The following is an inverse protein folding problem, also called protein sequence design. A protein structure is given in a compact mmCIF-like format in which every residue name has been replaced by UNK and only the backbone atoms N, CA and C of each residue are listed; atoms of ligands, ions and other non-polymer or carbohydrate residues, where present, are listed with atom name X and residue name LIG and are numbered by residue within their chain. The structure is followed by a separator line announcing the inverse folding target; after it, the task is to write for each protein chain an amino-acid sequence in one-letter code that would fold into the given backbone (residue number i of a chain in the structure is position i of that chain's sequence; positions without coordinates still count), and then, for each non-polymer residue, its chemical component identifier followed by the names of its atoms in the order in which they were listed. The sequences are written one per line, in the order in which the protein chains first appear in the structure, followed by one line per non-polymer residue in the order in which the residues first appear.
data_IF_428388966694
#
_entry.id   IF_428388966694
#
_cell.length_a   1.000
_cell.length_b   1.000
_cell.length_c   1.000
_cell.angle_alpha   90.00
_cell.angle_beta   90.00
_cell.angle_gamma   90.00
#
_symmetry.space_group_name_H-M   'P 1'
#
loop_
_entity.id
_entity.type
_entity.pdbx_description
1 polymer ?
#
# COMPACT_ATOMS: atom_id res chain seq x y z
N UNK A 1 -5.01 -4.64 18.06
CA UNK A 1 -4.86 -4.06 20.18
C UNK A 1 -6.05 -3.21 19.89
N UNK A 2 -5.97 -2.29 19.20
CA UNK A 2 -7.20 -0.77 19.10
C UNK A 2 -8.62 -1.52 19.75
N UNK A 3 -9.05 -2.33 19.32
CA UNK A 3 -10.52 -2.90 19.42
C UNK A 3 -10.73 -3.65 20.80
N UNK A 4 -9.62 -4.17 20.91
CA UNK A 4 -9.20 -4.96 22.23
C UNK A 4 -9.67 -3.52 23.51
N UNK A 5 -8.48 -2.81 23.31
CA UNK A 5 -8.70 -1.61 24.46
C UNK A 5 -10.23 -0.88 24.53
N UNK A 6 -10.90 -0.67 23.34
CA UNK A 6 -12.37 -0.12 23.50
C UNK A 6 -13.38 -1.45 24.15
N UNK A 7 -12.69 -3.33 23.63
CA UNK A 7 -13.45 -3.71 24.95
C UNK A 7 -13.64 -3.90 26.02
N UNK A 8 -12.15 -3.61 26.31
CA UNK A 8 -12.01 -3.08 28.18
C UNK A 8 -12.55 -2.18 28.64
N UNK A 9 -12.75 -1.19 27.45
CA UNK A 9 -13.82 0.14 28.13
C UNK A 9 -15.02 -0.26 28.22
N UNK A 10 -16.04 -1.08 27.31
CA UNK A 10 -17.07 -1.19 27.21
C UNK A 10 -17.48 -2.00 28.67
N UNK A 11 -16.17 -2.66 28.83
CA UNK A 11 -16.53 -3.43 30.29
C UNK A 11 -16.26 -2.89 31.79
N UNK A 12 -15.89 -2.39 31.38
CA UNK A 12 -15.55 -0.91 32.65
C UNK A 12 -16.38 0.11 32.83
N UNK A 13 -16.81 0.81 31.62
CA UNK A 13 -18.04 1.54 31.40
C UNK A 13 -19.08 1.47 30.93
N UNK A 14 -20.20 0.53 31.25
CA UNK A 14 -21.23 -0.26 30.85
C UNK A 14 -22.40 0.61 30.08
N UNK A 15 -21.97 1.87 30.81
CA UNK A 15 -23.37 2.84 30.85
C UNK A 15 -22.88 3.81 29.98
N UNK A 16 -21.65 3.86 29.24
CA UNK A 16 -20.95 4.68 28.37
C UNK A 16 -21.30 4.25 26.93
N UNK A 17 -22.51 4.24 26.00
CA UNK A 17 -22.67 4.27 24.78
C UNK A 17 -21.36 4.55 24.18
N UNK A 18 -20.94 5.42 24.19
CA UNK A 18 -19.76 5.39 23.23
C UNK A 18 -19.18 4.49 22.75
N UNK A 19 -18.38 3.65 24.10
CA UNK A 19 -17.76 2.97 24.11
C UNK A 19 -18.40 1.90 23.04
N UNK A 20 -19.42 1.36 22.92
CA UNK A 20 -19.67 0.32 22.08
C UNK A 20 -19.88 0.73 20.68
N UNK A 21 -20.29 2.05 20.26
CA UNK A 21 -20.51 2.86 18.76
C UNK A 21 -18.92 2.90 18.29
N UNK A 22 -17.68 3.18 19.02
CA UNK A 22 -16.16 3.56 18.46
C UNK A 22 -15.66 2.07 18.28
N UNK A 23 -16.61 0.69 18.91
CA UNK A 23 -15.78 -0.47 18.47
C UNK A 23 -16.62 -0.80 17.24
N UNK A 24 -18.10 -0.21 17.01
CA UNK A 24 -18.85 -0.37 15.33
C UNK A 24 -17.94 0.23 14.76
N UNK A 25 -17.89 1.43 14.49
CA UNK A 25 -16.96 2.59 13.67
C UNK A 25 -15.30 2.11 13.58
N UNK A 26 -14.84 1.71 14.36
CA UNK A 26 -13.28 1.05 14.08
C UNK A 26 -13.54 0.00 13.26
N UNK A 27 -14.29 -0.83 13.29
CA UNK A 27 -14.44 -2.19 12.91
C UNK A 27 -15.38 -1.86 11.43
N UNK A 28 -16.15 -0.57 10.91
CA UNK A 28 -16.17 -0.23 9.66
C UNK A 28 -15.17 0.70 8.81
N UNK A 29 -14.15 1.46 9.59
CA UNK A 29 -13.35 1.85 9.62
C UNK A 29 -12.17 0.95 8.90
N UNK A 30 -11.96 -0.14 9.51
CA UNK A 30 -11.06 -1.13 8.73
C UNK A 30 -11.20 -1.79 7.64
N UNK A 31 -12.83 -2.07 8.06
CA UNK A 31 -13.44 -2.93 6.41
C UNK A 31 -13.43 -2.12 5.33
N UNK A 32 -13.17 -0.52 5.46
CA UNK A 32 -13.17 0.70 3.84
C UNK A 32 -11.32 0.15 3.98
N UNK A 33 -10.29 0.22 5.17
CA UNK A 33 -9.15 -0.04 4.86
C UNK A 33 -8.93 -0.56 3.90
N UNK A 34 -9.46 -2.14 4.31
CA UNK A 34 -9.02 -3.13 3.75
C UNK A 34 -9.41 -3.37 2.07
N UNK A 35 -10.49 -2.61 1.50
CA UNK A 35 -11.19 -2.71 0.45
C UNK A 35 -9.99 -1.86 -0.18
N UNK A 36 -9.61 -0.48 0.44
CA UNK A 36 -8.82 0.58 -0.65
C UNK A 36 -7.39 0.08 -0.61
N UNK A 37 -7.02 -1.22 0.53
CA UNK A 37 -5.49 -1.59 0.01
C UNK A 37 -5.32 -2.66 -0.82
N UNK A 38 -6.64 -3.32 -1.13
CA UNK A 38 -6.90 -4.37 -1.99
C UNK A 38 -6.46 -3.33 -3.42
N UNK A 39 -7.28 -2.43 -3.83
CA UNK A 39 -6.97 -1.09 -4.83
C UNK A 39 -5.57 -0.68 -4.93
N UNK A 40 -5.42 -0.05 -4.15
CA UNK A 40 -3.80 0.19 -3.87
C UNK A 40 -2.66 -0.90 -4.41
N UNK A 41 -3.33 -2.19 -3.75
CA UNK A 41 -2.70 -3.56 -4.36
C UNK A 41 -2.16 -3.40 -5.55
N UNK A 42 -3.66 -3.28 -6.52
CA UNK A 42 -4.04 -3.63 -8.14
C UNK A 42 -3.08 -2.66 -8.21
N UNK A 43 -3.11 -1.19 -7.85
CA UNK A 43 -2.54 -0.42 -8.96
C UNK A 43 -1.42 -0.18 -8.48
N UNK A 44 -0.40 -0.66 -7.68
CA UNK A 44 1.07 -0.17 -7.50
C UNK A 44 1.71 -1.46 -8.63
N UNK A 45 0.96 -2.55 -8.66
CA UNK A 45 1.43 -3.99 -9.42
C UNK A 45 1.05 -3.21 -10.79
N UNK A 46 -0.04 -2.63 -11.31
CA UNK A 46 -0.63 -1.90 -12.53
C UNK A 46 1.09 -1.13 -12.99
N UNK A 47 0.85 0.04 -12.08
CA UNK A 47 2.19 1.26 -12.05
C UNK A 47 3.26 0.34 -12.04
N UNK A 48 3.95 -0.76 -11.45
CA UNK A 48 5.23 -1.14 -11.41
C UNK A 48 5.17 -1.63 -12.80
N UNK A 49 4.10 -2.59 -13.55
CA UNK A 49 4.02 -2.84 -14.45
C UNK A 49 4.36 -2.56 -15.96
N UNK A 50 3.95 -1.08 -15.83
CA UNK A 50 3.65 -0.21 -16.73
C UNK A 50 5.07 0.72 -16.69
N UNK A 51 6.27 1.27 -15.29
CA UNK A 51 7.16 1.46 -15.52
C UNK A 51 8.09 0.57 -15.63
N UNK A 52 8.19 -0.68 -16.00
CA UNK A 52 9.10 -1.34 -16.27
C UNK A 52 9.16 -1.86 -17.81
N UNK A 53 7.68 -2.24 -18.12
CA UNK A 53 7.80 -2.38 -19.48
C UNK A 53 7.98 -1.44 -20.56
N UNK A 54 7.79 0.31 -19.91
CA UNK A 54 8.21 1.59 -21.06
C UNK A 54 9.87 1.45 -20.23
N UNK A 55 10.74 1.12 -19.61
CA UNK A 55 12.09 1.11 -19.34
C UNK A 55 12.65 -0.22 -19.93
N UNK A 56 12.23 -1.59 -20.18
CA UNK A 56 12.83 -2.44 -19.87
C UNK A 56 14.19 -2.70 -20.62
N UNK A 57 14.43 -2.49 -21.88
CA UNK A 57 15.60 -1.86 -22.17
C UNK A 57 16.46 -1.42 -21.39
N UNK A 58 16.62 -0.57 -20.73
CA UNK A 58 17.19 0.32 -20.04
C UNK A 58 17.72 -0.76 -18.57
N UNK A 59 16.34 -1.21 -18.27
CA UNK A 59 16.31 -2.28 -17.21
C UNK A 59 17.42 -3.47 -17.78
N UNK A 60 17.05 -4.30 -18.33
CA UNK A 60 17.98 -5.39 -19.24
C UNK A 60 19.09 -4.79 -19.74
N UNK A 61 19.66 -4.17 -20.02
CA UNK A 61 20.68 -3.44 -20.34
C UNK A 61 21.37 -1.64 -20.34
N UNK A 62 21.40 -1.74 -19.29
CA UNK A 62 22.13 -0.29 -18.54
C UNK A 62 22.90 0.45 -19.18
N UNK A 63 23.76 -0.13 -20.43
CA UNK A 63 25.14 0.17 -20.61
C UNK A 63 24.83 0.20 -21.81
N UNK A 64 24.83 1.36 -22.64
CA UNK A 64 24.81 1.86 -24.09
C UNK A 64 26.43 0.42 -24.31
N UNK A 65 26.73 0.33 -25.67
CA UNK A 65 27.65 -0.42 -26.18
C UNK A 65 28.00 1.09 -26.04
N UNK A 66 29.05 1.23 -25.62
CA UNK A 66 30.04 2.26 -26.13
C UNK A 66 31.01 1.89 -27.25
N UNK A 67 30.46 1.28 -28.60
CA UNK A 67 31.43 1.13 -29.52
C UNK A 67 32.26 2.62 -29.87
N UNK A 68 33.12 2.07 -29.14
CA UNK A 68 34.52 3.31 -29.17
C UNK A 68 35.06 3.41 -30.36
N UNK A 69 34.66 4.29 -31.65
CA UNK A 69 35.03 4.48 -32.48
C UNK A 69 36.31 5.72 -32.65
N UNK A 70 37.15 5.29 -31.94
CA UNK A 70 38.32 6.13 -31.74
C UNK A 70 38.81 6.10 -33.66
N UNK A 71 38.57 6.71 -34.11
CA UNK A 71 39.44 7.34 -35.44
C UNK A 71 40.91 7.61 -34.94
N UNK A 72 41.41 7.14 -34.48
CA UNK A 72 43.31 8.09 -34.68
C UNK A 72 44.07 7.45 -36.14
N UNK A 73 44.10 8.65 -36.43
CA UNK A 73 44.93 9.20 -37.47
C UNK A 73 45.99 9.70 -36.80
#
# INVERSE_FOLDING_TARGET
MARAKLCTKVLKYPHVSDYSEAIRELDEKEWIHIKITHVDMRNNYSMIYDLLCKNWEKVVKPKSENNHYRMTF
#
